data_IF_936209713491
#
_entry.id   IF_936209713491
#
_cell.length_a   1.000
_cell.length_b   1.000
_cell.length_c   1.000
_cell.angle_alpha   90.00
_cell.angle_beta   90.00
_cell.angle_gamma   90.00
#
_symmetry.space_group_name_H-M   'P 1'
#
loop_
_entity.id
_entity.type
_entity.pdbx_description
1 polymer ?
#
# COMPACT_ATOMS: atom_id res chain seq x y z
N UNK A 1 3.99 32.25 48.93
CA UNK A 1 3.25 33.20 47.77
C UNK A 1 3.62 32.84 46.41
N UNK A 2 2.62 33.01 45.87
CA UNK A 2 2.40 32.23 44.79
C UNK A 2 2.48 33.69 43.61
N UNK A 3 3.37 33.54 43.25
CA UNK A 3 3.59 34.63 41.39
C UNK A 3 2.92 34.20 40.86
N UNK A 4 1.90 35.66 40.22
CA UNK A 4 0.86 35.07 39.02
C UNK A 4 1.96 35.59 38.07
N UNK A 5 2.78 35.46 37.18
CA UNK A 5 3.32 36.05 35.64
C UNK A 5 2.36 36.77 35.29
N UNK A 6 2.22 38.10 35.21
CA UNK A 6 1.49 38.73 34.46
C UNK A 6 1.53 38.98 33.06
N UNK A 7 0.96 38.24 32.02
CA UNK A 7 1.20 38.47 30.59
C UNK A 7 1.02 39.89 29.98
N UNK A 8 1.72 40.31 29.72
CA UNK A 8 1.40 41.71 29.03
C UNK A 8 0.73 41.61 27.78
N UNK A 9 -0.53 42.41 27.55
CA UNK A 9 -1.23 42.32 26.59
C UNK A 9 -0.82 42.04 24.86
N UNK A 10 0.23 42.35 25.09
CA UNK A 10 1.06 43.02 23.80
C UNK A 10 1.63 41.35 23.44
N UNK A 11 2.35 40.44 24.58
CA UNK A 11 2.39 39.15 24.54
C UNK A 11 1.16 38.63 24.20
N UNK A 12 -0.38 38.45 24.57
CA UNK A 12 -0.98 37.87 24.16
C UNK A 12 -1.67 38.00 22.76
N UNK A 13 -1.42 39.23 22.02
CA UNK A 13 -1.64 39.81 20.88
C UNK A 13 -0.74 39.11 20.23
N UNK A 14 0.50 38.82 20.33
CA UNK A 14 1.52 38.62 19.50
C UNK A 14 1.47 36.98 19.54
N UNK A 15 0.73 36.84 20.21
CA UNK A 15 0.85 34.89 20.28
C UNK A 15 -0.73 34.87 19.62
N UNK A 16 -1.88 35.61 19.63
CA UNK A 16 -2.90 35.29 18.90
C UNK A 16 -2.52 35.59 17.16
N UNK A 17 -1.88 36.92 16.91
CA UNK A 17 -1.00 36.71 15.60
C UNK A 17 -0.41 36.16 15.23
N UNK A 18 0.05 35.11 15.54
CA UNK A 18 0.99 33.77 15.61
C UNK A 18 -0.14 32.80 15.21
N UNK A 19 -0.91 32.38 16.10
CA UNK A 19 -1.61 31.44 15.87
C UNK A 19 -2.90 31.61 14.86
N UNK A 20 -2.74 33.30 14.33
CA UNK A 20 -3.79 33.00 12.98
C UNK A 20 -2.87 33.03 11.58
N UNK A 21 -1.76 32.76 11.71
CA UNK A 21 -0.69 32.72 10.35
C UNK A 21 -0.51 31.11 10.28
N UNK A 22 -0.86 30.26 10.91
CA UNK A 22 -1.03 28.84 10.86
C UNK A 22 -2.44 27.97 9.99
N UNK A 23 -3.04 29.15 8.48
CA UNK A 23 -4.02 28.50 7.91
C UNK A 23 -3.20 28.76 6.61
N UNK A 24 -1.83 28.56 6.19
CA UNK A 24 -2.15 27.80 4.77
C UNK A 24 -2.55 26.31 4.37
N UNK A 25 -3.54 26.30 4.32
CA UNK A 25 -4.45 25.35 3.20
C UNK A 25 -3.29 25.21 1.84
N UNK A 26 -2.10 24.10 2.33
CA UNK A 26 -1.48 24.04 1.03
C UNK A 26 -2.65 22.95 0.18
N UNK A 27 -3.43 22.86 -0.42
CA UNK A 27 -4.15 22.40 -0.94
C UNK A 27 -3.74 21.08 -1.94
N UNK A 28 -3.35 20.04 -1.04
CA UNK A 28 -2.83 18.42 -1.75
C UNK A 28 -3.13 18.43 -2.54
N UNK A 29 -2.02 18.11 -3.99
CA UNK A 29 -2.74 17.83 -5.47
C UNK A 29 -3.35 16.55 -5.45
N UNK A 30 -4.58 16.86 -5.41
CA UNK A 30 -5.22 15.64 -5.94
C UNK A 30 -4.72 14.72 -7.30
N UNK A 31 -3.97 13.70 -7.52
CA UNK A 31 -3.99 13.26 -8.35
C UNK A 31 -5.36 13.11 -9.01
N UNK A 32 -6.17 13.07 -9.92
CA UNK A 32 -7.50 12.52 -10.17
C UNK A 32 -7.00 10.86 -10.52
N UNK A 33 -7.47 10.31 -9.49
CA UNK A 33 -7.36 8.74 -9.11
C UNK A 33 -8.42 8.29 -9.84
N UNK A 34 -8.01 7.57 -11.12
CA UNK A 34 -8.83 6.49 -11.79
C UNK A 34 -9.55 5.69 -10.69
N UNK A 35 -10.90 5.53 -9.97
CA UNK A 35 -11.66 5.15 -9.26
C UNK A 35 -10.99 3.47 -9.10
N UNK A 36 -10.10 3.10 -8.61
CA UNK A 36 -9.67 2.18 -8.25
C UNK A 36 -10.40 1.42 -7.29
N UNK A 37 -10.93 0.07 -8.05
CA UNK A 37 -11.42 -0.58 -6.68
C UNK A 37 -10.84 -1.04 -5.70
N UNK A 38 -11.16 -0.73 -4.43
CA UNK A 38 -10.69 -1.31 -3.50
C UNK A 38 -10.63 -3.19 -3.01
N UNK A 39 -9.99 -3.61 -2.33
CA UNK A 39 -9.53 -4.54 -1.76
C UNK A 39 -10.93 -4.90 -0.76
N UNK A 40 -11.85 -5.77 -1.02
CA UNK A 40 -13.20 -5.43 0.73
C UNK A 40 -12.31 -6.11 2.08
N UNK A 41 -12.36 -5.26 2.98
CA UNK A 41 -12.18 -5.48 4.16
C UNK A 41 -10.77 -5.35 4.34
N UNK A 42 -9.91 -4.50 3.23
CA UNK A 42 -8.68 -4.50 3.56
C UNK A 42 -7.72 -6.01 2.98
N UNK A 43 -8.65 -6.90 2.54
CA UNK A 43 -8.15 -8.31 2.73
C UNK A 43 -7.91 -8.93 1.37
N UNK A 44 -6.73 -9.28 0.87
CA UNK A 44 -6.23 -10.16 -0.30
C UNK A 44 -6.55 -11.66 0.14
N UNK A 45 -7.19 -12.38 -0.34
CA UNK A 45 -7.26 -13.70 -0.96
C UNK A 45 -6.38 -13.82 -2.22
N UNK A 46 -5.82 -15.12 -1.46
CA UNK A 46 -4.81 -15.77 -2.23
C UNK A 46 -4.52 -16.76 -2.44
N UNK A 47 -3.82 -17.52 -3.98
CA UNK A 47 -3.34 -19.38 -4.33
C UNK A 47 -2.29 -18.48 -4.96
N UNK A 48 -1.43 -19.77 -4.68
CA UNK A 48 -0.22 -20.03 -5.64
C UNK A 48 -0.55 -21.25 -6.88
N UNK A 49 -0.31 -21.16 -7.76
CA UNK A 49 -0.59 -22.28 -8.68
C UNK A 49 0.27 -22.75 -8.88
N UNK A 50 0.67 -23.60 -9.12
CA UNK A 50 1.60 -25.20 -9.18
C UNK A 50 2.39 -24.89 -10.16
N UNK A 51 2.65 -23.94 -11.09
CA UNK A 51 3.61 -23.38 -11.79
C UNK A 51 4.79 -22.81 -11.25
N UNK A 52 4.60 -22.43 -9.96
CA UNK A 52 5.52 -21.40 -9.56
C UNK A 52 6.56 -22.51 -8.68
N UNK A 53 7.40 -21.73 -8.96
CA UNK A 53 8.84 -22.56 -7.71
C UNK A 53 8.65 -22.05 -6.29
N UNK A 54 9.37 -22.90 -5.53
CA UNK A 54 9.46 -22.33 -4.29
C UNK A 54 10.06 -21.43 -3.94
N UNK A 55 11.49 -20.94 -4.60
CA UNK A 55 11.11 -19.44 -4.67
C UNK A 55 10.89 -18.46 -4.99
N UNK A 56 10.14 -18.48 -6.22
CA UNK A 56 8.82 -17.25 -6.38
C UNK A 56 7.54 -17.27 -5.33
N UNK A 57 7.22 -18.52 -4.71
CA UNK A 57 6.18 -18.57 -3.60
C UNK A 57 6.97 -17.54 -2.37
N UNK A 58 8.01 -18.12 -2.31
CA UNK A 58 9.20 -17.38 -1.06
C UNK A 58 8.90 -16.05 -1.02
N UNK A 59 9.57 -15.24 -2.09
CA UNK A 59 9.47 -14.09 -2.41
C UNK A 59 8.68 -13.46 -2.48
N UNK A 60 7.06 -14.01 -3.19
CA UNK A 60 5.35 -13.31 -3.07
C UNK A 60 5.04 -13.33 -1.55
N UNK A 61 5.12 -14.02 -0.59
CA UNK A 61 5.07 -14.55 0.67
C UNK A 61 6.25 -12.96 1.59
N UNK A 62 7.16 -12.99 1.23
CA UNK A 62 8.23 -11.95 1.81
C UNK A 62 7.36 -10.64 1.17
N UNK A 63 7.73 -9.98 0.21
CA UNK A 63 6.45 -9.05 -0.69
C UNK A 63 5.32 -9.02 0.18
N UNK A 64 4.27 -10.06 0.18
CA UNK A 64 3.41 -9.62 0.91
C UNK A 64 3.17 -9.46 2.42
N UNK A 65 3.39 -10.30 2.89
CA UNK A 65 3.44 -10.24 4.66
C UNK A 65 4.36 -9.81 5.04
N UNK A 66 5.72 -9.38 5.12
CA UNK A 66 6.73 -9.10 5.58
C UNK A 66 7.33 -7.56 5.30
N UNK A 67 6.74 -7.08 4.15
CA UNK A 67 6.58 -5.67 3.45
C UNK A 67 5.92 -5.09 3.45
N UNK A 68 4.92 -5.32 2.75
CA UNK A 68 3.44 -4.57 2.57
C UNK A 68 2.69 -4.57 4.05
N UNK A 69 2.15 -5.91 4.09
CA UNK A 69 1.31 -5.84 5.31
C UNK A 69 1.76 -4.90 6.60
N UNK A 70 3.28 -5.16 7.27
CA UNK A 70 3.80 -3.96 8.39
C UNK A 70 3.11 -2.70 8.24
N UNK A 71 3.43 -1.92 6.70
CA UNK A 71 3.47 -0.66 7.11
C UNK A 71 2.12 -0.23 5.96
N UNK A 72 0.86 -1.37 6.33
CA UNK A 72 -0.40 -1.15 5.36
C UNK A 72 -1.52 -1.43 6.41
N UNK A 73 -2.66 -1.38 5.84
CA UNK A 73 -3.80 -2.02 6.70
C UNK A 73 -4.24 -3.12 5.80
N UNK A 74 -3.26 -3.49 4.58
CA UNK A 74 -4.15 -4.69 3.87
C UNK A 74 -3.38 -6.15 4.90
N UNK A 75 -4.51 -6.88 4.72
CA UNK A 75 -4.11 -8.73 5.06
C UNK A 75 -3.62 -9.38 3.86
N UNK A 76 -2.90 -10.13 3.75
CA UNK A 76 -2.85 -11.32 2.93
C UNK A 76 -3.17 -12.43 3.31
N UNK A 77 -4.13 -13.53 2.82
CA UNK A 77 -4.43 -14.73 3.21
C UNK A 77 -4.54 -15.62 2.00
N UNK A 78 -3.79 -17.09 2.52
CA UNK A 78 -3.96 -17.48 1.68
C UNK A 78 -5.63 -18.33 1.37
N UNK A 79 -5.66 -18.75 0.19
CA UNK A 79 -7.14 -19.35 0.24
C UNK A 79 -7.14 -19.76 -1.26
N UNK A 80 -7.22 -21.10 -1.10
CA UNK A 80 -7.04 -22.49 -2.31
C UNK A 80 -8.27 -21.82 -3.57
N UNK A 81 -9.82 -21.40 -2.35
CA UNK A 81 -10.96 -21.10 -3.40
C UNK A 81 -10.99 -19.63 -3.68
N UNK A 82 -9.55 -18.70 -3.13
CA UNK A 82 -9.81 -16.92 -3.12
C UNK A 82 -10.16 -16.82 -4.52
N UNK A 83 -10.32 -15.77 -5.21
CA UNK A 83 -10.32 -15.53 -6.62
C UNK A 83 -8.98 -15.19 -7.14
N UNK A 84 -7.56 -14.32 -6.17
CA UNK A 84 -6.51 -14.19 -7.04
C UNK A 84 -5.93 -15.13 -6.75
N UNK A 85 -4.74 -15.61 -8.51
CA UNK A 85 -3.91 -16.35 -8.54
C UNK A 85 -2.57 -15.75 -8.63
N UNK A 86 -1.64 -16.03 -8.24
CA UNK A 86 -0.30 -16.10 -8.33
C UNK A 86 0.23 -17.34 -9.57
N UNK A 87 0.49 -16.57 -10.75
CA UNK A 87 0.92 -17.80 -11.52
C UNK A 87 2.47 -17.49 -11.90
N UNK A 88 3.43 -18.68 -12.33
CA UNK A 88 4.38 -18.35 -13.11
C UNK A 88 4.26 -18.33 -14.27
N UNK A 89 5.08 -17.03 -15.29
CA UNK A 89 4.95 -16.90 -16.74
C UNK A 89 6.56 -17.65 -17.15
N UNK A 90 6.20 -18.97 -17.77
CA UNK A 90 7.77 -19.51 -18.48
C UNK A 90 7.81 -18.48 -20.16
N UNK A 91 7.02 -18.11 -20.15
CA UNK A 91 7.64 -17.24 -21.62
C UNK A 91 8.31 -15.89 -21.60
N UNK A 92 8.60 -15.34 -20.29
CA UNK A 92 8.93 -13.92 -19.91
C UNK A 92 10.17 -14.17 -18.90
N UNK A 93 11.31 -13.60 -18.93
CA UNK A 93 12.58 -13.81 -18.07
C UNK A 93 12.02 -12.81 -17.09
N UNK A 94 11.38 -11.43 -17.33
CA UNK A 94 11.37 -10.67 -16.05
C UNK A 94 9.87 -10.59 -15.50
N UNK A 95 9.54 -10.12 -14.39
CA UNK A 95 8.79 -9.60 -13.82
C UNK A 95 7.59 -8.77 -14.65
N UNK A 96 6.39 -9.38 -14.79
CA UNK A 96 5.32 -8.59 -15.62
C UNK A 96 4.15 -8.39 -14.55
N UNK A 97 3.74 -7.34 -15.02
CA UNK A 97 2.58 -6.63 -14.58
C UNK A 97 1.24 -7.57 -14.22
N UNK A 98 0.77 -6.46 -12.95
CA UNK A 98 -0.66 -7.24 -12.44
C UNK A 98 -1.63 -5.92 -12.55
N UNK A 99 -2.76 -6.21 -12.62
CA UNK A 99 -3.77 -5.78 -12.96
C UNK A 99 -4.06 -4.62 -11.12
N UNK A 100 -4.26 -3.25 -11.43
CA UNK A 100 -3.52 -2.59 -10.52
C UNK A 100 -5.65 -2.16 -9.75
N UNK A 101 -5.17 -3.04 -8.01
CA UNK A 101 -6.40 -2.85 -7.14
C UNK A 101 -7.02 -3.82 -7.56
N UNK A 102 -8.00 -4.16 -7.14
CA UNK A 102 -9.04 -5.16 -7.32
C UNK A 102 -9.88 -5.40 -8.33
N UNK A 103 -9.78 -6.29 -9.24
CA UNK A 103 -10.68 -6.21 -10.40
C UNK A 103 -11.94 -6.91 -10.61
N UNK A 104 -11.99 -7.91 -9.38
CA UNK A 104 -13.42 -8.52 -8.91
C UNK A 104 -13.64 -9.82 -9.59
N UNK A 105 -13.22 -10.37 -10.75
CA UNK A 105 -13.88 -11.73 -10.65
C UNK A 105 -12.19 -12.34 -10.64
N UNK A 106 -11.73 -13.24 -10.78
CA UNK A 106 -10.28 -13.81 -10.69
C UNK A 106 -9.37 -12.88 -11.37
N UNK A 107 -8.73 -12.89 -10.53
CA UNK A 107 -7.52 -12.04 -10.96
C UNK A 107 -5.88 -12.52 -10.94
N UNK A 108 -5.05 -12.62 -12.19
CA UNK A 108 -4.03 -13.02 -11.81
C UNK A 108 -2.48 -12.72 -11.79
N UNK A 109 -1.39 -12.80 -10.93
CA UNK A 109 -0.43 -11.94 -11.16
C UNK A 109 0.63 -13.23 -11.71
N UNK A 110 1.26 -12.82 -12.90
CA UNK A 110 2.11 -13.50 -13.58
C UNK A 110 3.34 -12.88 -12.73
N UNK A 111 4.32 -14.04 -13.05
CA UNK A 111 5.79 -14.11 -12.78
C UNK A 111 6.62 -14.51 -13.17
N UNK A 112 7.63 -13.70 -13.90
CA UNK A 112 8.68 -14.40 -14.95
C UNK A 112 9.10 -15.48 -14.56
N UNK A 113 10.01 -16.20 -15.67
CA UNK A 113 11.18 -16.98 -14.91
C UNK A 113 12.20 -16.65 -14.01
N UNK A 114 12.97 -15.22 -14.29
CA UNK A 114 13.73 -14.72 -13.17
C UNK A 114 13.23 -13.30 -12.52
N UNK A 115 11.94 -13.65 -12.06
CA UNK A 115 11.05 -12.86 -11.12
C UNK A 115 11.39 -13.38 -9.86
N UNK A 116 12.43 -13.57 -9.20
CA UNK A 116 13.12 -13.64 -7.79
C UNK A 116 13.57 -12.79 -7.37
N UNK A 117 13.73 -11.27 -7.28
CA UNK A 117 13.76 -10.33 -6.48
C UNK A 117 12.81 -9.44 -6.43
N UNK A 118 13.03 -8.66 -5.35
CA UNK A 118 12.13 -7.32 -4.60
C UNK A 118 12.34 -6.06 -5.76
N UNK A 119 11.32 -5.89 -6.26
CA UNK A 119 10.98 -4.31 -6.79
C UNK A 119 10.36 -3.57 -6.02
N UNK A 120 10.86 -1.93 -6.39
CA UNK A 120 9.83 -1.29 -5.08
C UNK A 120 8.55 -1.48 -5.21
N UNK A 121 8.04 -2.13 -6.48
CA UNK A 121 7.21 -1.37 -6.61
C UNK A 121 6.08 -2.58 -7.42
N UNK A 122 5.33 -3.19 -6.33
CA UNK A 122 4.01 -3.87 -6.26
C UNK A 122 2.81 -3.04 -6.72
N UNK A 123 2.65 -3.01 -7.81
CA UNK A 123 0.79 -2.38 -8.18
C UNK A 123 -0.28 -2.95 -8.29
N UNK A 124 0.35 -3.81 -7.20
CA UNK A 124 -1.25 -4.26 -6.94
C UNK A 124 -2.23 -3.96 -5.77
N UNK A 125 -1.98 -2.88 -5.40
CA UNK A 125 -2.61 -2.21 -4.27
C UNK A 125 -3.38 -0.97 -4.81
#
# INVERSE_FOLDING_TARGET
MRQVLGYSIASKLLLLFLIANVSADERLKRQAGTTIRKWAQNTVYYYFDSSLTAAQQTLANRVMKSIIQPSTCISFVVNATGRNRIVRDSSVDWCVSSDVGCKGGEQTISMGTKCIYVSHRLRFL
#
